data_IF_357907158365
#
_entry.id   IF_357907158365
#
_cell.length_a   1.000
_cell.length_b   1.000
_cell.length_c   1.000
_cell.angle_alpha   90.00
_cell.angle_beta   90.00
_cell.angle_gamma   90.00
#
_symmetry.space_group_name_H-M   'P 1'
#
loop_
_entity.id
_entity.type
_entity.pdbx_description
1 polymer ?
#
# COMPACT_ATOMS: atom_id res chain seq x y z
N UNK A 1 -85.44 6.34 27.13
CA UNK A 1 -84.47 6.06 28.24
C UNK A 1 -83.20 5.99 27.31
N UNK A 2 -82.07 6.79 27.60
CA UNK A 2 -80.86 6.48 26.86
C UNK A 2 -79.97 5.83 27.31
N UNK A 3 -79.55 4.87 25.72
CA UNK A 3 -78.39 3.91 25.85
C UNK A 3 -78.06 4.70 24.90
N UNK A 4 -76.16 4.90 25.44
CA UNK A 4 -75.40 5.20 24.57
C UNK A 4 -73.91 3.80 24.50
N UNK A 5 -73.89 4.04 23.03
CA UNK A 5 -72.77 3.04 23.06
C UNK A 5 -71.52 3.76 22.66
N UNK A 6 -70.90 3.25 23.51
CA UNK A 6 -69.15 3.63 23.78
C UNK A 6 -68.54 2.93 22.48
N UNK A 7 -68.08 4.15 21.54
CA UNK A 7 -66.96 3.62 20.36
C UNK A 7 -65.53 3.09 21.31
N UNK A 8 -64.88 1.91 21.38
CA UNK A 8 -63.90 1.76 21.16
C UNK A 8 -62.58 1.93 20.64
N UNK A 9 -62.15 3.31 20.28
CA UNK A 9 -60.47 3.42 20.09
C UNK A 9 -59.88 2.25 20.43
N UNK A 10 -59.24 1.36 19.34
CA UNK A 10 -58.44 0.73 19.68
C UNK A 10 -56.87 1.49 18.95
N UNK A 11 -56.30 2.02 19.80
CA UNK A 11 -55.13 2.64 19.70
C UNK A 11 -53.83 1.23 19.53
N UNK A 12 -53.55 0.66 18.00
CA UNK A 12 -52.46 -0.27 17.62
C UNK A 12 -51.15 0.84 18.37
N UNK A 13 -50.45 0.37 19.09
CA UNK A 13 -48.94 0.63 20.07
C UNK A 13 -47.98 0.10 18.67
N UNK A 14 -47.57 1.18 17.66
CA UNK A 14 -46.59 0.36 16.78
C UNK A 14 -45.41 0.19 17.45
N UNK A 15 -45.30 -0.84 17.80
CA UNK A 15 -43.64 -1.81 18.34
C UNK A 15 -42.62 -1.16 17.44
N UNK A 16 -42.14 -0.13 17.78
CA UNK A 16 -40.75 0.91 17.06
C UNK A 16 -39.65 -0.72 17.23
N UNK A 17 -39.57 -1.59 16.45
CA UNK A 17 -38.48 -2.28 17.09
C UNK A 17 -36.84 -1.40 16.87
N UNK A 18 -36.44 -0.50 17.77
CA UNK A 18 -35.43 0.34 17.79
C UNK A 18 -34.55 -0.95 18.34
N UNK A 19 -34.23 -2.24 17.73
CA UNK A 19 -32.89 -2.57 17.96
C UNK A 19 -31.87 -2.14 17.74
N UNK A 20 -30.54 -1.75 18.51
CA UNK A 20 -29.39 -1.62 17.15
C UNK A 20 -29.26 -2.47 16.14
N UNK A 21 -29.09 -2.11 15.11
CA UNK A 21 -28.55 -2.52 14.13
C UNK A 21 -26.82 -2.95 14.22
N UNK A 22 -26.77 -4.36 14.48
CA UNK A 22 -25.18 -4.52 15.18
C UNK A 22 -24.80 -4.30 13.42
N UNK A 23 -24.03 -3.05 12.79
CA UNK A 23 -23.35 -3.44 11.76
C UNK A 23 -22.10 -4.14 12.10
N UNK A 24 -22.12 -5.01 11.67
CA UNK A 24 -20.85 -5.65 11.98
C UNK A 24 -19.45 -5.11 11.37
N UNK A 25 -18.83 -5.01 12.38
CA UNK A 25 -17.52 -4.16 11.79
C UNK A 25 -16.81 -5.03 10.87
N UNK A 26 -16.18 -4.34 10.11
CA UNK A 26 -15.35 -4.92 9.01
C UNK A 26 -14.31 -5.73 9.56
N UNK A 27 -14.64 -7.11 8.85
CA UNK A 27 -13.74 -8.09 9.14
C UNK A 27 -12.74 -8.83 7.70
N UNK A 28 -11.32 -8.92 8.02
CA UNK A 28 -10.63 -9.33 6.89
C UNK A 28 -10.96 -10.64 6.67
N UNK A 29 -11.27 -11.17 5.60
CA UNK A 29 -11.22 -12.26 5.49
C UNK A 29 -10.40 -12.54 3.77
N UNK A 30 -9.15 -13.67 4.09
CA UNK A 30 -8.15 -13.81 2.94
C UNK A 30 -8.78 -14.54 2.05
N UNK A 31 -10.14 -15.65 2.11
CA UNK A 31 -10.60 -16.17 1.29
C UNK A 31 -11.89 -15.05 0.06
N UNK A 32 -12.57 -14.35 0.77
CA UNK A 32 -12.48 -13.28 -0.18
C UNK A 32 -11.40 -11.83 -0.85
N UNK A 33 -10.76 -11.77 -0.36
CA UNK A 33 -9.30 -11.25 -0.76
C UNK A 33 -8.75 -11.80 -2.21
N UNK A 34 -8.80 -10.43 -3.05
CA UNK A 34 -8.66 -11.21 -4.64
C UNK A 34 -7.46 -10.61 -5.22
N UNK A 35 -7.42 -9.33 -5.01
CA UNK A 35 -5.96 -7.92 -5.01
C UNK A 35 -5.31 -7.56 -4.20
N UNK A 36 -3.89 -7.72 -4.32
CA UNK A 36 -2.73 -7.35 -3.59
C UNK A 36 -2.20 -6.38 -3.92
N UNK A 37 -1.79 -4.93 -3.42
CA UNK A 37 -1.11 -3.99 -3.45
C UNK A 37 -0.02 -3.39 -2.70
N UNK A 38 1.30 -4.40 -2.83
CA UNK A 38 2.26 -4.28 -2.58
C UNK A 38 3.14 -2.62 -2.98
N UNK A 39 3.91 -2.54 -1.34
CA UNK A 39 4.72 -0.92 -1.33
C UNK A 39 5.85 -1.84 -0.70
N UNK A 40 6.98 -0.98 -0.97
CA UNK A 40 7.99 -1.28 0.20
C UNK A 40 9.44 -0.81 -0.57
N UNK A 41 10.46 -2.20 -0.14
CA UNK A 41 11.53 -2.06 -0.15
C UNK A 41 12.04 -3.31 -1.27
N UNK A 42 13.26 -3.47 -0.86
CA UNK A 42 13.75 -4.96 -1.42
C UNK A 42 13.12 -6.08 -1.31
N UNK A 43 12.72 -6.15 0.53
CA UNK A 43 12.16 -7.35 0.79
C UNK A 43 10.67 -7.45 -0.03
N UNK A 44 10.43 -6.62 -0.60
CA UNK A 44 8.71 -6.58 -0.57
C UNK A 44 8.96 -6.74 -2.45
N UNK A 45 9.88 -5.89 -3.59
CA UNK A 45 9.93 -6.11 -5.28
C UNK A 45 9.87 -7.01 -5.24
N UNK A 46 9.39 -7.00 -6.52
CA UNK A 46 8.94 -7.78 -7.75
C UNK A 46 9.25 -7.55 -8.86
N UNK A 47 10.32 -8.69 -9.51
CA UNK A 47 10.85 -8.10 -10.81
C UNK A 47 9.26 -8.30 -12.23
N UNK A 48 9.59 -6.89 -12.65
CA UNK A 48 8.29 -6.67 -14.10
C UNK A 48 8.83 -6.82 -15.24
N UNK A 49 8.54 -7.51 -16.59
CA UNK A 49 8.71 -6.65 -17.61
C UNK A 49 9.23 -5.40 -17.97
N UNK A 50 8.60 -4.25 -17.60
CA UNK A 50 8.27 -3.18 -17.72
C UNK A 50 8.96 -2.18 -16.67
N UNK A 51 9.58 -3.33 -15.12
CA UNK A 51 10.28 -2.35 -14.30
C UNK A 51 11.93 -2.42 -14.98
N UNK A 52 12.61 -1.90 -13.56
CA UNK A 52 14.26 -1.70 -13.67
C UNK A 52 14.56 -2.95 -12.88
N UNK A 53 15.48 -3.54 -13.88
CA UNK A 53 16.12 -4.65 -13.54
C UNK A 53 16.67 -4.70 -12.20
N UNK A 54 16.35 -5.52 -11.11
CA UNK A 54 16.71 -6.14 -9.98
C UNK A 54 16.28 -5.12 -8.73
N UNK A 55 15.15 -4.23 -9.56
CA UNK A 55 14.60 -3.04 -8.48
C UNK A 55 12.83 -2.90 -8.71
N UNK A 56 12.18 -3.18 -9.21
CA UNK A 56 11.09 -2.73 -9.55
C UNK A 56 10.14 -4.09 -10.35
N UNK A 57 8.56 -3.65 -9.98
CA UNK A 57 8.20 -4.11 -10.96
C UNK A 57 7.90 -3.38 -12.17
N UNK A 58 7.29 -2.06 -11.98
CA UNK A 58 6.93 -0.98 -13.68
C UNK A 58 7.78 0.45 -12.78
N UNK A 59 8.42 0.61 -13.44
CA UNK A 59 8.97 1.68 -13.71
C UNK A 59 10.06 2.40 -13.17
N UNK A 60 10.82 3.24 -12.78
CA UNK A 60 11.71 4.22 -11.58
C UNK A 60 11.74 5.59 -11.84
N UNK A 61 12.53 5.96 -10.91
CA UNK A 61 12.44 7.50 -11.10
C UNK A 61 13.02 8.50 -12.34
N UNK A 62 13.31 7.83 -13.11
CA UNK A 62 13.72 8.80 -14.90
C UNK A 62 12.65 7.91 -15.85
N UNK A 63 11.82 6.58 -14.93
CA UNK A 63 11.11 5.87 -16.30
C UNK A 63 9.45 6.16 -15.18
N UNK A 64 8.96 7.23 -14.77
CA UNK A 64 8.48 7.45 -13.61
C UNK A 64 6.93 6.91 -14.14
N UNK A 65 6.48 7.84 -15.01
CA UNK A 65 4.99 7.43 -15.40
C UNK A 65 4.38 6.12 -16.51
N UNK A 66 3.89 5.87 -16.29
CA UNK A 66 3.19 4.67 -17.17
C UNK A 66 2.11 4.96 -17.99
N UNK A 67 1.59 4.13 -19.02
CA UNK A 67 0.34 3.92 -19.74
C UNK A 67 -0.33 2.63 -18.65
N UNK A 68 -2.08 2.83 -19.56
CA UNK A 68 -2.77 1.83 -18.97
C UNK A 68 -2.17 0.63 -19.84
N UNK A 69 -1.88 0.60 -21.11
CA UNK A 69 -1.22 -0.62 -21.63
C UNK A 69 -0.25 -1.16 -20.98
N UNK A 70 0.81 -0.29 -20.66
CA UNK A 70 2.19 -0.58 -20.16
C UNK A 70 1.98 -1.36 -19.06
N UNK A 71 1.36 -1.31 -18.07
CA UNK A 71 0.84 -1.75 -16.89
C UNK A 71 -0.16 -3.13 -16.50
N UNK A 72 -0.82 -3.34 -17.63
CA UNK A 72 -1.69 -4.50 -17.86
C UNK A 72 -1.09 -5.18 -19.00
N UNK A 73 -0.12 -5.03 -19.50
CA UNK A 73 0.76 -6.07 -20.19
C UNK A 73 2.20 -6.58 -19.54
N UNK A 74 2.69 -5.64 -18.23
CA UNK A 74 3.50 -5.83 -17.95
C UNK A 74 3.69 -7.59 -16.92
N UNK A 75 4.51 -8.27 -17.21
CA UNK A 75 4.33 -9.50 -17.10
C UNK A 75 5.92 -9.97 -15.67
N UNK A 76 4.79 -10.63 -14.24
CA UNK A 76 5.99 -11.17 -13.24
C UNK A 76 7.00 -12.21 -14.05
N UNK A 77 8.28 -11.43 -13.81
CA UNK A 77 9.70 -12.29 -14.48
C UNK A 77 9.97 -13.59 -13.35
N UNK A 78 10.05 -14.76 -13.46
CA UNK A 78 9.84 -15.93 -12.80
C UNK A 78 11.49 -16.10 -12.77
N UNK A 79 11.71 -17.32 -11.55
CA UNK A 79 13.40 -17.32 -11.43
C UNK A 79 14.29 -15.89 -11.24
N UNK A 80 13.46 -14.68 -10.45
CA UNK A 80 14.53 -13.80 -9.93
C UNK A 80 15.42 -14.39 -8.79
N UNK A 81 16.79 -13.97 -9.37
CA UNK A 81 17.72 -13.96 -8.41
C UNK A 81 18.35 -13.33 -7.65
N UNK A 82 17.72 -11.74 -8.00
CA UNK A 82 18.43 -10.35 -7.63
C UNK A 82 16.88 -9.74 -6.57
N UNK A 83 16.54 -10.82 -5.81
CA UNK A 83 16.01 -10.02 -4.51
C UNK A 83 16.42 -10.44 -3.27
N UNK A 84 16.39 -9.25 -2.34
CA UNK A 84 16.80 -10.22 -1.09
C UNK A 84 16.38 -11.61 -0.56
N UNK A 85 15.84 -12.07 -0.80
CA UNK A 85 15.50 -13.58 -0.84
C UNK A 85 16.28 -14.35 -1.56
N UNK A 86 17.24 -14.35 -2.94
CA UNK A 86 17.58 -14.91 -3.73
C UNK A 86 16.84 -15.54 -4.24
N UNK A 87 15.47 -15.06 -4.79
CA UNK A 87 13.79 -16.34 -5.44
C UNK A 87 13.44 -15.46 -5.02
N UNK A 88 11.79 -15.70 -5.28
CA UNK A 88 10.11 -14.84 -5.03
C UNK A 88 10.62 -14.51 -3.48
N UNK A 89 10.09 -12.81 -3.45
CA UNK A 89 10.08 -12.03 -2.03
C UNK A 89 8.08 -13.00 -1.79
N UNK A 90 7.89 -12.36 -0.48
CA UNK A 90 6.83 -12.92 0.30
C UNK A 90 5.68 -12.70 -0.19
N UNK A 91 5.47 -11.76 -0.73
CA UNK A 91 4.17 -11.43 -1.57
C UNK A 91 4.04 -12.48 -2.38
N UNK A 92 4.88 -12.79 -2.94
CA UNK A 92 4.52 -14.09 -4.41
C UNK A 92 4.45 -15.42 -3.69
N UNK A 93 5.03 -15.35 -2.52
CA UNK A 93 4.62 -16.98 -1.72
C UNK A 93 3.00 -16.79 -1.47
N UNK A 94 2.78 -15.20 -1.01
CA UNK A 94 1.63 -15.17 -0.30
C UNK A 94 0.46 -15.27 -1.43
N UNK A 95 0.56 -14.50 -2.43
CA UNK A 95 -0.48 -14.83 -3.83
C UNK A 95 0.00 -15.91 -4.23
N UNK A 96 1.07 -16.82 -4.52
CA UNK A 96 0.95 -17.77 -5.91
C UNK A 96 1.19 -17.40 -6.93
N UNK A 97 1.41 -15.91 -6.71
CA UNK A 97 1.77 -15.43 -8.19
C UNK A 97 3.33 -14.94 -8.26
N UNK A 98 3.97 -16.42 -9.02
CA UNK A 98 5.13 -16.18 -9.32
C UNK A 98 5.54 -15.67 -10.86
N UNK A 99 4.60 -15.77 -11.67
CA UNK A 99 4.89 -15.36 -13.47
C UNK A 99 4.16 -15.12 -14.18
N UNK A 100 4.18 -14.50 -15.02
CA UNK A 100 3.18 -13.64 -15.83
C UNK A 100 2.11 -12.73 -15.85
N UNK A 101 0.87 -12.17 -16.03
CA UNK A 101 0.34 -11.55 -15.89
C UNK A 101 -0.54 -11.59 -14.32
N UNK A 102 -0.30 -10.34 -13.74
CA UNK A 102 -0.65 -10.10 -12.33
C UNK A 102 -2.28 -10.44 -12.68
N UNK A 103 -3.04 -9.89 -13.85
CA UNK A 103 -4.63 -9.87 -13.67
C UNK A 103 -4.95 -11.71 -14.23
N UNK A 104 -4.00 -12.68 -14.37
CA UNK A 104 -3.98 -13.74 -14.43
C UNK A 104 -4.05 -14.46 -12.90
N UNK A 105 -3.43 -14.46 -12.07
CA UNK A 105 -3.49 -15.31 -10.93
C UNK A 105 -4.56 -15.21 -10.13
N UNK A 106 -4.50 -16.22 -9.41
CA UNK A 106 -6.08 -16.27 -8.29
C UNK A 106 -6.44 -15.25 -7.28
N UNK A 107 -4.90 -14.43 -6.68
CA UNK A 107 -4.93 -13.14 -5.79
C UNK A 107 -4.07 -12.61 -7.11
N UNK A 108 -4.90 -11.58 -7.39
CA UNK A 108 -3.78 -10.83 -8.39
C UNK A 108 -2.42 -9.74 -7.42
N UNK A 109 -1.60 -9.86 -7.85
CA UNK A 109 -0.49 -9.03 -7.28
C UNK A 109 0.38 -7.64 -8.12
N UNK A 110 0.17 -6.24 -7.58
CA UNK A 110 -0.11 -5.78 -8.26
C UNK A 110 0.98 -5.14 -7.36
N UNK A 111 2.69 -5.05 -7.43
CA UNK A 111 3.56 -4.65 -6.99
C UNK A 111 4.44 -3.00 -7.22
N UNK A 112 4.64 -2.52 -6.37
CA UNK A 112 5.40 -1.13 -6.54
C UNK A 112 6.32 -0.67 -5.49
N UNK A 113 6.60 -1.79 -4.97
CA UNK A 113 7.78 -2.23 -4.42
C UNK A 113 8.94 -1.47 -5.17
N UNK A 114 9.82 -0.56 -4.55
CA UNK A 114 11.45 -0.17 -4.96
C UNK A 114 12.31 -1.02 -4.20
N UNK A 115 13.16 -1.91 -5.08
CA UNK A 115 14.55 -2.43 -4.17
C UNK A 115 15.58 -1.13 -3.19
N UNK A 116 15.84 -0.90 -2.44
CA UNK A 116 16.47 0.29 -1.62
C UNK A 116 15.89 1.10 -1.10
N UNK A 117 14.14 1.49 -1.50
CA UNK A 117 13.08 2.54 -1.10
C UNK A 117 13.62 2.84 0.46
N UNK A 118 13.83 4.29 0.21
CA UNK A 118 13.36 4.64 1.72
C UNK A 118 12.20 5.25 1.60
N UNK A 119 11.51 5.85 2.73
CA UNK A 119 10.04 6.64 2.99
C UNK A 119 10.26 7.77 1.96
N UNK A 120 10.85 8.46 2.16
CA UNK A 120 11.30 10.03 1.79
C UNK A 120 12.19 10.88 1.44
N UNK A 121 12.61 11.22 0.10
CA UNK A 121 13.70 12.27 0.25
C UNK A 121 14.17 13.23 1.19
N UNK A 122 12.86 13.59 1.89
CA UNK A 122 13.04 14.58 2.55
C UNK A 122 14.16 14.35 4.00
N UNK A 123 14.03 12.77 4.39
CA UNK A 123 14.94 12.30 5.51
C UNK A 123 16.26 11.54 4.98
N UNK A 124 16.26 11.37 3.68
CA UNK A 124 17.59 10.36 2.70
C UNK A 124 17.81 10.54 1.58
N UNK A 125 18.81 11.14 1.10
CA UNK A 125 19.16 11.20 -0.19
C UNK A 125 18.68 9.78 -0.50
N UNK A 126 18.32 9.82 -1.95
CA UNK A 126 18.01 8.57 -2.79
C UNK A 126 19.21 7.80 -3.02
N UNK A 127 18.88 6.80 -2.49
CA UNK A 127 19.97 5.59 -2.90
C UNK A 127 20.59 5.16 -4.28
N UNK A 128 19.69 5.52 -5.07
CA UNK A 128 20.10 5.76 -6.62
C UNK A 128 19.17 6.70 -7.36
N UNK A 129 19.71 7.42 -8.38
CA UNK A 129 19.11 8.59 -8.98
C UNK A 129 17.83 8.13 -9.26
N UNK A 130 17.86 6.63 -9.86
CA UNK A 130 16.29 6.02 -10.32
C UNK A 130 15.38 5.66 -8.83
N UNK A 131 15.75 5.88 -7.93
CA UNK A 131 15.26 5.10 -6.79
C UNK A 131 13.57 5.89 -6.43
N UNK A 132 12.48 4.65 -6.42
CA UNK A 132 11.39 5.30 -6.37
C UNK A 132 11.18 5.41 -4.60
N UNK A 133 11.08 5.91 -3.92
CA UNK A 133 10.67 6.35 -2.29
C UNK A 133 9.16 5.94 -2.27
N UNK A 134 8.84 5.46 -0.91
CA UNK A 134 7.63 4.86 -0.91
C UNK A 134 6.72 6.33 -1.05
N UNK A 135 6.63 7.44 -0.67
CA UNK A 135 5.77 8.57 -0.86
C UNK A 135 5.70 8.32 -2.44
N UNK A 136 6.61 8.58 -3.71
CA UNK A 136 6.31 8.60 -4.54
C UNK A 136 5.90 7.05 -5.39
N UNK A 137 6.08 5.91 -4.91
CA UNK A 137 5.38 4.34 -5.10
C UNK A 137 3.62 4.88 -4.86
N UNK A 138 3.49 4.86 -3.72
CA UNK A 138 2.01 5.44 -3.38
C UNK A 138 1.42 6.61 -4.53
N UNK A 139 1.95 7.64 -4.76
CA UNK A 139 1.72 8.99 -5.82
C UNK A 139 1.69 7.88 -7.07
N UNK A 140 2.55 7.48 -7.35
CA UNK A 140 2.65 6.27 -8.78
C UNK A 140 1.63 5.58 -9.15
N UNK A 141 1.04 4.91 -7.80
CA UNK A 141 -0.20 4.01 -7.91
C UNK A 141 -1.35 4.79 -8.41
N UNK A 142 -1.74 5.77 -7.13
CA UNK A 142 -2.68 6.83 -7.30
C UNK A 142 -2.80 7.41 -8.54
N UNK A 143 -2.05 7.82 -9.47
CA UNK A 143 -1.73 8.77 -10.67
C UNK A 143 -2.41 7.42 -11.75
N UNK A 144 -1.21 6.57 -11.95
CA UNK A 144 -1.39 5.45 -13.18
C UNK A 144 -1.86 4.05 -13.15
N UNK A 145 -1.84 4.07 -11.65
CA UNK A 145 -2.74 2.79 -11.57
C UNK A 145 -4.12 2.36 -11.37
N UNK A 146 -4.52 3.36 -10.12
CA UNK A 146 -6.00 3.31 -8.96
C UNK A 146 -6.78 3.66 -10.24
N UNK A 147 -6.36 4.56 -11.23
CA UNK A 147 -7.30 4.64 -12.41
C UNK A 147 -7.95 3.50 -13.11
N UNK A 148 -7.17 2.47 -13.76
CA UNK A 148 -7.41 1.27 -14.51
C UNK A 148 -7.23 -0.05 -14.00
N UNK A 149 -7.05 0.10 -12.41
CA UNK A 149 -6.68 -1.23 -11.95
C UNK A 149 -8.54 -1.43 -11.19
N UNK A 150 -9.18 -2.55 -11.10
CA UNK A 150 -10.40 -2.79 -10.65
C UNK A 150 -10.06 -3.27 -9.11
N UNK A 151 -9.64 -2.78 -8.49
CA UNK A 151 -9.48 -2.82 -6.85
C UNK A 151 -10.34 -2.64 -6.21
N UNK A 152 -11.10 -3.24 -5.27
CA UNK A 152 -12.42 -2.62 -4.25
C UNK A 152 -11.31 -2.91 -2.94
N UNK A 153 -11.68 -2.20 -1.93
CA UNK A 153 -11.46 -2.19 -0.48
C UNK A 153 -11.49 -2.97 0.07
N UNK A 154 -12.88 -3.67 0.14
CA UNK A 154 -13.67 -4.79 0.30
C UNK A 154 -12.60 -6.06 0.00
N UNK A 155 -11.98 -6.27 -1.07
CA UNK A 155 -11.18 -7.56 -1.54
C UNK A 155 -9.87 -7.48 -1.25
N UNK A 156 -9.34 -5.99 -1.31
CA UNK A 156 -7.97 -5.61 -1.40
C UNK A 156 -7.53 -5.91 -0.17
N UNK A 157 -5.89 -6.32 -0.09
CA UNK A 157 -4.70 -6.07 0.88
C UNK A 157 -4.29 -5.09 0.38
N UNK A 158 -3.54 -4.02 1.12
CA UNK A 158 -2.27 -3.35 0.92
C UNK A 158 -1.08 -3.58 2.10
N UNK A 159 -0.22 -4.10 1.29
CA UNK A 159 1.14 -4.72 1.89
C UNK A 159 1.96 -3.62 1.99
N UNK A 160 2.85 -3.22 2.84
CA UNK A 160 3.88 -2.17 3.37
C UNK A 160 4.76 -2.89 4.06
N UNK A 161 5.89 -2.74 3.29
CA UNK A 161 7.29 -3.14 3.63
C UNK A 161 8.41 -2.07 3.83
N UNK A 162 8.73 -1.47 4.61
CA UNK A 162 9.54 -0.31 4.11
C UNK A 162 10.58 0.37 5.55
N UNK A 163 11.56 1.18 5.45
CA UNK A 163 12.19 1.28 6.80
C UNK A 163 13.88 0.55 6.85
N UNK A 164 14.09 -0.68 6.47
CA UNK A 164 15.20 -1.11 6.47
C UNK A 164 16.70 0.37 5.70
N UNK A 165 16.03 0.59 4.86
CA UNK A 165 17.26 1.16 3.96
C UNK A 165 17.60 2.23 4.90
N UNK A 166 16.34 3.43 5.61
CA UNK A 166 16.33 4.62 6.38
C UNK A 166 16.91 4.06 7.59
N UNK A 167 16.99 3.35 8.10
CA UNK A 167 17.65 2.40 9.27
C UNK A 167 18.92 2.92 8.90
N UNK A 168 19.56 1.81 7.55
CA UNK A 168 21.05 2.09 7.24
C UNK A 168 21.78 3.06 6.81
N UNK A 169 20.70 4.34 5.90
CA UNK A 169 21.13 5.51 5.69
C UNK A 169 21.46 6.70 7.09
N UNK A 170 20.61 6.53 7.22
CA UNK A 170 20.33 7.50 8.93
C UNK A 170 22.19 6.48 9.70
N UNK A 171 21.98 5.69 9.64
CA UNK A 171 23.44 5.16 10.68
C UNK A 171 24.39 6.02 10.54
N UNK A 172 24.61 6.62 9.37
CA UNK A 172 25.96 7.38 9.29
C UNK A 172 25.40 9.02 9.85
N UNK A 173 24.15 9.31 10.64
CA UNK A 173 23.75 10.66 10.44
C UNK A 173 24.57 11.27 12.17
N UNK A 174 25.19 12.43 12.08
CA UNK A 174 25.65 13.19 13.38
C UNK A 174 24.25 13.60 13.73
N UNK A 175 23.88 13.44 15.06
CA UNK A 175 23.23 14.21 15.74
C UNK A 175 23.89 15.08 16.51
N UNK A 176 23.15 16.37 17.23
CA UNK A 176 21.50 16.73 16.86
C UNK A 176 21.56 17.41 15.14
N UNK A 177 20.84 16.88 14.62
CA UNK A 177 20.64 17.37 13.01
C UNK A 177 19.80 18.91 13.08
N UNK A 178 20.30 19.96 12.32
CA UNK A 178 19.55 20.78 12.28
C UNK A 178 18.62 20.73 10.76
N UNK A 179 18.07 21.65 10.29
CA UNK A 179 17.01 21.99 9.01
C UNK A 179 17.29 22.71 7.96
N UNK A 180 18.51 23.25 8.64
CA UNK A 180 19.18 24.37 7.82
C UNK A 180 19.96 23.22 6.43
N UNK A 181 19.92 22.40 6.65
CA UNK A 181 20.77 21.26 5.56
C UNK A 181 19.81 19.91 4.98
N UNK A 182 18.81 19.81 5.82
CA UNK A 182 17.88 18.61 5.18
C UNK A 182 16.53 18.69 5.25
N UNK A 183 16.08 20.02 5.84
CA UNK A 183 14.51 20.46 5.32
C UNK A 183 13.87 19.69 7.13
N UNK A 184 14.52 18.73 8.02
CA UNK A 184 13.86 18.57 8.96
C UNK A 184 15.39 18.30 10.22
N UNK A 185 15.20 18.82 11.66
CA UNK A 185 15.82 18.66 12.62
C UNK A 185 15.86 17.71 13.38
N UNK A 186 16.51 17.27 14.34
CA UNK A 186 16.40 15.96 15.26
C UNK A 186 17.68 16.07 16.26
N UNK A 187 16.89 15.41 17.59
CA UNK A 187 18.11 15.78 18.39
C UNK A 187 18.89 14.31 18.33
N UNK A 188 18.16 13.15 17.93
CA UNK A 188 18.76 11.99 17.69
C UNK A 188 18.03 10.69 16.75
N UNK A 189 18.73 9.90 16.60
CA UNK A 189 17.81 9.15 15.98
C UNK A 189 16.42 8.71 16.06
N UNK A 190 16.03 8.60 17.36
CA UNK A 190 14.56 8.05 17.45
C UNK A 190 13.57 9.43 17.26
N UNK A 191 13.78 10.74 17.66
CA UNK A 191 13.00 11.62 17.20
C UNK A 191 13.19 12.07 15.55
N UNK A 192 14.43 11.25 14.69
CA UNK A 192 14.51 11.34 13.57
C UNK A 192 13.44 10.33 12.87
N UNK A 193 13.59 9.38 13.40
CA UNK A 193 12.79 7.78 12.83
C UNK A 193 11.52 7.95 13.19
N UNK A 194 10.95 8.77 13.98
CA UNK A 194 9.67 9.25 14.36
C UNK A 194 9.28 9.97 13.17
N UNK A 195 9.91 10.76 12.46
CA UNK A 195 9.48 12.14 11.36
C UNK A 195 9.25 11.04 10.35
N UNK A 196 9.94 10.15 10.22
CA UNK A 196 10.29 8.94 8.89
C UNK A 196 8.57 8.20 9.46
N UNK A 197 8.06 7.68 10.23
CA UNK A 197 7.05 6.41 10.28
C UNK A 197 6.19 7.51 10.13
N UNK A 198 6.20 9.13 10.66
CA UNK A 198 5.09 9.92 10.19
C UNK A 198 4.85 10.23 9.27
N UNK A 199 5.36 10.21 8.18
CA UNK A 199 5.44 10.30 6.92
C UNK A 199 5.57 9.51 5.95
N UNK A 200 5.54 7.90 6.48
CA UNK A 200 5.29 6.85 5.97
C UNK A 200 3.35 6.66 6.37
N UNK A 201 3.14 7.21 7.45
CA UNK A 201 1.64 6.86 8.08
C UNK A 201 0.92 7.93 6.60
N UNK A 202 1.52 9.46 6.50
CA UNK A 202 1.09 9.95 5.75
C UNK A 202 1.05 9.94 4.01
N UNK A 203 1.57 8.85 3.84
CA UNK A 203 1.54 9.10 2.25
C UNK A 203 0.43 8.01 1.97
N UNK A 204 0.10 7.09 3.14
CA UNK A 204 -0.62 5.89 3.24
C UNK A 204 -2.30 6.45 3.26
N UNK A 205 -2.53 7.55 3.76
CA UNK A 205 -4.40 8.37 3.86
C UNK A 205 -4.29 8.74 2.53
N UNK A 206 -3.75 8.77 1.63
CA UNK A 206 -3.94 9.36 -0.06
C UNK A 206 -4.84 8.47 -1.04
#
# INVERSE_FOLDING_TARGET
MVHFLLAHLCFAAALVNASPSQQSKPYFNWDETNFILAFGDSYTYVQGTSGLQNYSFIGDLQNYSFTPEKLLSDEIVQNQIGTSAGGPNWVEYLTGCFSGLPSRCTKQLWNFAFAGSDVSTEYTPLHHNYSVTLTNQIAQWNTYARPVLPATPSKSLVAVFIGINDISDTSKYTFPRSATTTNNSASDFASLYSQIISSEMEALET
#
